data_IF_183090806446
#
_entry.id   IF_183090806446
#
_cell.length_a   1.000
_cell.length_b   1.000
_cell.length_c   1.000
_cell.angle_alpha   90.00
_cell.angle_beta   90.00
_cell.angle_gamma   90.00
#
_symmetry.space_group_name_H-M   'P 1'
#
loop_
_entity.id
_entity.type
_entity.pdbx_description
1 polymer ?
#
# COMPACT_ATOMS: atom_id res chain seq x y z
N UNK A 1 0.69 22.92 -12.35
CA UNK A 1 0.94 23.44 -11.13
C UNK A 1 -0.62 24.07 -10.77
N UNK A 2 -1.17 22.96 -10.07
CA UNK A 2 -3.01 23.78 -9.49
C UNK A 2 -2.56 24.35 -7.69
N UNK A 3 -2.97 25.81 -7.71
CA UNK A 3 -2.98 26.36 -6.60
C UNK A 3 -3.68 25.20 -5.05
N UNK A 4 -2.86 24.98 -4.31
CA UNK A 4 -3.82 24.43 -2.90
C UNK A 4 -4.60 25.61 -2.31
N UNK A 5 -5.48 25.26 -2.65
CA UNK A 5 -6.12 26.28 -1.53
C UNK A 5 -6.44 25.75 0.24
N UNK A 6 -6.03 26.98 0.84
CA UNK A 6 -5.94 26.83 2.18
C UNK A 6 -7.32 26.41 2.69
N UNK A 7 -7.88 24.85 3.15
CA UNK A 7 -8.84 24.60 3.25
C UNK A 7 -9.30 25.28 4.89
N UNK A 8 -9.58 25.94 5.30
CA UNK A 8 -10.43 26.57 6.15
C UNK A 8 -10.36 25.43 7.20
N UNK A 9 -9.37 26.22 8.24
CA UNK A 9 -9.41 26.57 9.89
C UNK A 9 -10.53 26.78 10.39
N UNK A 10 -11.67 25.92 10.54
CA UNK A 10 -12.56 26.04 11.06
C UNK A 10 -12.48 25.51 12.87
N UNK A 11 -11.46 25.32 13.31
CA UNK A 11 -10.92 25.08 14.75
C UNK A 11 -11.76 26.07 15.56
N UNK A 12 -12.72 26.18 16.81
CA UNK A 12 -12.95 27.00 17.61
C UNK A 12 -14.51 28.00 17.30
N UNK A 13 -15.15 27.00 17.19
CA UNK A 13 -16.49 27.67 17.44
C UNK A 13 -17.46 26.73 18.45
N UNK A 14 -17.05 25.80 19.72
CA UNK A 14 -18.10 25.12 20.44
C UNK A 14 -18.38 25.75 21.58
N UNK A 15 -18.01 26.67 22.36
CA UNK A 15 -18.01 27.32 23.52
C UNK A 15 -18.61 27.91 24.07
N UNK A 16 -19.85 28.99 23.49
CA UNK A 16 -20.99 29.43 23.62
C UNK A 16 -22.31 28.93 23.48
N UNK A 17 -22.54 27.56 23.28
CA UNK A 17 -23.83 26.98 23.27
C UNK A 17 -24.27 26.63 25.02
N UNK A 18 -23.20 26.50 25.83
CA UNK A 18 -23.73 26.95 27.22
C UNK A 18 -24.13 28.16 27.87
N UNK A 19 -24.56 29.18 26.74
CA UNK A 19 -25.44 30.34 26.99
C UNK A 19 -26.52 29.92 28.15
N UNK A 20 -26.63 30.01 29.07
CA UNK A 20 -27.26 29.88 30.83
C UNK A 20 -28.70 29.62 29.84
N UNK A 21 -29.83 28.64 29.96
CA UNK A 21 -31.09 28.37 29.03
C UNK A 21 -31.29 29.05 30.62
N UNK A 22 -32.44 29.84 29.75
CA UNK A 22 -33.02 30.85 31.34
C UNK A 22 -33.69 29.70 31.72
N UNK A 23 -33.62 29.53 33.55
CA UNK A 23 -34.98 28.25 33.90
C UNK A 23 -36.63 28.09 33.55
N UNK A 24 -36.66 30.13 33.40
CA UNK A 24 -38.02 29.86 33.20
C UNK A 24 -38.77 29.78 31.65
N UNK A 25 -38.49 28.80 31.43
CA UNK A 25 -38.47 28.31 29.67
C UNK A 25 -39.92 27.71 30.26
N UNK A 26 -41.14 27.67 29.41
CA UNK A 26 -42.50 27.21 29.37
C UNK A 26 -42.27 25.94 29.25
N UNK A 27 -41.34 25.29 28.44
CA UNK A 27 -41.16 23.84 28.65
C UNK A 27 -40.87 23.27 29.55
N UNK A 28 -39.88 23.76 31.34
CA UNK A 28 -39.10 23.65 32.03
C UNK A 28 -40.06 22.11 33.10
N UNK A 29 -39.84 21.18 33.04
CA UNK A 29 -40.93 20.34 33.74
C UNK A 29 -40.54 20.72 35.33
N UNK A 30 -39.51 20.95 35.78
CA UNK A 30 -39.34 21.67 37.09
C UNK A 30 -40.03 22.67 37.48
N UNK A 31 -40.26 23.62 36.72
CA UNK A 31 -41.12 25.02 36.95
C UNK A 31 -42.18 24.76 36.87
N UNK A 32 -42.74 23.63 35.98
CA UNK A 32 -44.31 22.83 36.58
C UNK A 32 -44.45 22.24 37.64
N UNK A 33 -43.43 21.70 38.29
CA UNK A 33 -43.27 20.97 39.41
C UNK A 33 -43.32 21.81 40.67
N UNK A 34 -43.41 23.11 40.49
CA UNK A 34 -43.12 23.92 41.54
C UNK A 34 -44.00 24.86 41.48
N UNK A 35 -44.81 25.03 40.10
CA UNK A 35 -45.73 25.88 40.38
C UNK A 35 -47.51 24.61 40.56
N UNK A 36 -47.32 23.25 40.40
CA UNK A 36 -48.35 22.42 40.94
C UNK A 36 -48.21 22.33 42.26
N UNK A 37 -46.79 22.43 42.90
CA UNK A 37 -46.94 21.90 44.22
C UNK A 37 -47.46 23.23 44.80
N UNK A 38 -47.09 24.52 44.45
CA UNK A 38 -47.91 25.86 45.06
C UNK A 38 -49.38 25.51 44.69
N UNK A 39 -49.91 25.41 43.73
CA UNK A 39 -51.23 25.30 43.77
C UNK A 39 -51.84 24.41 45.12
N UNK A 40 -51.01 22.75 44.92
CA UNK A 40 -51.96 22.58 45.94
C UNK A 40 -51.48 22.71 47.40
N UNK A 41 -50.32 23.33 47.41
CA UNK A 41 -50.20 23.54 49.02
C UNK A 41 -51.02 24.83 49.50
N UNK A 42 -51.31 25.96 48.19
CA UNK A 42 -52.91 27.24 48.18
C UNK A 42 -54.14 26.52 48.56
N UNK A 43 -54.66 25.26 47.67
CA UNK A 43 -55.62 24.98 47.73
C UNK A 43 -55.73 23.67 48.92
N UNK A 44 -54.74 23.44 50.00
CA UNK A 44 -54.72 22.76 51.29
C UNK A 44 -54.90 23.91 51.89
N UNK A 45 -54.21 24.79 52.15
CA UNK A 45 -54.34 26.24 52.84
C UNK A 45 -55.57 26.47 53.22
N UNK A 46 -56.13 27.33 52.09
CA UNK A 46 -57.47 26.98 51.50
C UNK A 46 -59.01 26.38 52.28
N UNK A 47 -58.54 25.00 52.10
CA UNK A 47 -59.31 24.12 52.71
C UNK A 47 -59.41 23.60 54.19
N UNK A 48 -57.97 23.79 54.98
CA UNK A 48 -57.85 24.11 56.26
C UNK A 48 -59.17 25.44 56.83
N UNK A 49 -58.98 26.67 56.28
CA UNK A 49 -59.55 27.68 56.54
C UNK A 49 -60.93 27.40 56.66
N UNK A 50 -61.52 26.36 55.88
CA UNK A 50 -63.26 26.08 55.81
C UNK A 50 -63.78 26.16 57.29
N UNK A 51 -64.72 26.44 57.52
CA UNK A 51 -65.52 25.71 59.14
C UNK A 51 -65.73 24.37 58.36
N UNK A 52 -65.89 23.69 59.81
CA UNK A 52 -66.68 22.32 59.86
C UNK A 52 -67.51 22.96 61.12
N UNK A 53 -68.51 22.54 60.79
CA UNK A 53 -69.64 22.32 61.97
C UNK A 53 -69.95 20.88 62.15
N UNK A 54 -69.75 20.93 63.87
CA UNK A 54 -70.32 19.77 64.22
C UNK A 54 -71.41 19.27 64.83
N UNK A 55 -72.67 18.77 65.29
CA UNK A 55 -73.78 18.53 65.33
C UNK A 55 -73.44 18.04 66.99
N UNK A 56 -73.80 18.96 67.77
CA UNK A 56 -73.39 18.61 69.13
C UNK A 56 -75.40 18.21 69.51
N UNK A 57 -74.92 16.88 70.69
CA UNK A 57 -75.68 16.09 70.74
C UNK A 57 -77.11 16.75 71.87
N UNK A 58 -77.19 18.01 72.37
CA UNK A 58 -77.96 19.02 72.61
C UNK A 58 -78.67 20.35 72.01
N UNK A 59 -78.29 20.41 70.92
CA UNK A 59 -78.16 22.20 69.70
C UNK A 59 -76.92 22.77 70.23
N UNK A 60 -76.90 23.77 69.92
CA UNK A 60 -76.43 24.09 68.27
C UNK A 60 -75.76 23.78 67.61
N UNK A 61 -75.37 24.22 66.84
CA UNK A 61 -73.77 23.65 65.99
C UNK A 61 -72.74 24.67 66.55
N UNK A 62 -71.91 23.90 66.88
CA UNK A 62 -70.34 24.47 66.89
C UNK A 62 -69.59 24.39 65.52
N UNK A 63 -69.33 25.79 64.89
CA UNK A 63 -68.27 25.45 63.95
C UNK A 63 -66.68 26.00 64.27
N UNK A 64 -66.24 25.17 64.03
CA UNK A 64 -64.81 25.47 63.85
C UNK A 64 -63.78 25.72 62.91
N UNK A 65 -62.54 26.31 62.46
CA UNK A 65 -62.16 25.94 61.72
C UNK A 65 -61.42 24.94 61.39
N UNK A 66 -61.30 23.85 60.12
CA UNK A 66 -60.64 23.13 60.09
C UNK A 66 -59.66 22.73 60.75
N UNK A 67 -58.37 23.54 60.57
CA UNK A 67 -57.32 23.78 61.06
C UNK A 67 -57.46 23.81 62.81
N UNK A 68 -58.25 24.25 63.37
CA UNK A 68 -58.22 24.38 65.17
C UNK A 68 -58.69 22.83 65.23
N UNK A 69 -59.17 21.72 64.60
CA UNK A 69 -59.83 20.80 64.59
C UNK A 69 -58.94 19.40 64.13
N UNK A 70 -57.91 20.09 63.49
CA UNK A 70 -56.86 19.27 62.82
C UNK A 70 -55.77 19.40 64.46
N UNK A 71 -55.11 20.69 64.88
CA UNK A 71 -54.73 20.87 66.13
C UNK A 71 -54.75 20.00 67.32
N UNK A 72 -55.87 19.64 67.18
CA UNK A 72 -57.15 18.73 68.28
C UNK A 72 -57.39 17.25 67.73
N UNK A 73 -56.73 17.12 66.79
CA UNK A 73 -56.81 15.52 66.25
C UNK A 73 -56.29 14.67 66.86
N UNK A 74 -56.65 13.60 66.92
CA UNK A 74 -55.65 12.14 67.33
C UNK A 74 -54.58 12.28 66.14
N UNK A 75 -53.35 11.82 67.04
CA UNK A 75 -52.43 11.38 65.77
C UNK A 75 -52.82 10.37 64.45
N UNK A 76 -53.31 9.74 64.63
CA UNK A 76 -53.60 9.08 63.68
C UNK A 76 -54.38 9.82 62.34
N UNK A 77 -55.57 10.54 62.66
CA UNK A 77 -56.19 11.68 61.71
C UNK A 77 -55.22 12.10 61.41
N UNK A 78 -54.54 13.26 61.88
CA UNK A 78 -53.20 13.97 61.37
C UNK A 78 -52.03 13.00 60.58
N UNK A 79 -51.96 12.24 61.03
CA UNK A 79 -51.20 11.44 59.98
C UNK A 79 -52.05 10.78 58.79
N UNK A 80 -52.92 10.90 58.54
CA UNK A 80 -54.45 10.51 57.30
C UNK A 80 -54.30 11.61 56.45
N UNK A 81 -54.48 12.77 56.88
CA UNK A 81 -54.12 14.33 56.59
C UNK A 81 -52.88 14.43 55.75
N UNK A 82 -51.87 14.53 56.52
CA UNK A 82 -50.62 14.84 55.93
C UNK A 82 -50.28 13.41 55.13
N UNK A 83 -50.09 12.19 55.14
CA UNK A 83 -49.48 11.37 54.15
C UNK A 83 -50.80 11.66 53.24
N UNK A 84 -51.83 11.88 52.66
CA UNK A 84 -53.09 12.14 51.66
C UNK A 84 -51.80 13.37 50.73
N UNK A 85 -51.36 14.50 51.29
CA UNK A 85 -50.95 16.00 51.17
C UNK A 85 -49.70 15.23 50.91
N UNK A 86 -48.62 14.61 51.56
CA UNK A 86 -47.45 13.77 51.18
C UNK A 86 -47.65 12.87 49.62
N UNK A 87 -48.98 12.18 49.64
CA UNK A 87 -48.89 11.53 48.41
C UNK A 87 -49.48 12.31 47.31
N UNK A 88 -49.58 13.42 47.45
CA UNK A 88 -49.84 14.33 45.92
C UNK A 88 -48.49 14.98 46.32
N UNK A 89 -48.05 15.13 46.53
CA UNK A 89 -46.12 16.02 46.43
C UNK A 89 -45.38 14.91 45.71
N UNK A 90 -45.52 13.52 46.08
CA UNK A 90 -44.80 12.31 45.42
C UNK A 90 -44.95 12.22 43.79
N UNK A 91 -46.31 12.18 43.65
CA UNK A 91 -46.88 12.21 42.17
C UNK A 91 -46.54 13.13 41.48
N UNK A 92 -46.98 14.50 41.85
CA UNK A 92 -46.38 15.47 41.37
C UNK A 92 -44.76 15.30 41.19
N UNK A 93 -44.02 15.37 41.72
CA UNK A 93 -42.28 14.98 41.54
C UNK A 93 -42.12 14.11 40.58
N UNK A 94 -43.13 12.77 40.42
CA UNK A 94 -42.82 11.45 39.77
C UNK A 94 -43.20 11.74 38.14
N UNK A 95 -44.37 12.46 38.10
CA UNK A 95 -44.33 12.90 36.88
C UNK A 95 -43.45 14.07 36.24
N UNK A 96 -43.11 15.12 37.15
CA UNK A 96 -41.90 16.05 37.03
C UNK A 96 -40.66 15.42 36.48
N UNK A 97 -40.40 14.04 37.13
CA UNK A 97 -38.70 13.42 36.74
C UNK A 97 -39.06 12.25 35.36
N UNK A 98 -40.08 12.18 35.58
CA UNK A 98 -40.72 11.00 34.04
C UNK A 98 -40.69 12.05 32.87
N UNK A 99 -41.35 13.52 33.05
CA UNK A 99 -41.03 14.21 31.69
C UNK A 99 -39.26 14.97 31.51
N UNK A 100 -38.41 14.74 32.33
CA UNK A 100 -37.52 15.38 32.87
C UNK A 100 -36.58 13.86 31.60
N UNK A 101 -36.41 12.85 32.08
CA UNK A 101 -36.00 11.76 31.78
C UNK A 101 -36.32 11.92 30.10
N UNK A 102 -38.28 12.07 29.77
CA UNK A 102 -38.56 11.91 28.29
C UNK A 102 -37.83 12.99 27.25
N UNK A 103 -37.46 13.84 27.98
CA UNK A 103 -36.14 15.25 27.44
C UNK A 103 -35.00 14.82 26.94
N UNK A 104 -34.60 14.05 28.03
CA UNK A 104 -33.63 13.69 28.20
C UNK A 104 -32.96 12.78 26.92
N UNK A 105 -33.50 11.92 27.30
CA UNK A 105 -33.72 10.51 25.88
C UNK A 105 -34.14 10.95 24.49
N UNK A 106 -35.28 12.09 24.48
CA UNK A 106 -34.97 12.64 22.85
C UNK A 106 -34.03 13.60 22.46
N UNK A 107 -33.02 14.30 23.45
CA UNK A 107 -32.22 14.93 22.76
C UNK A 107 -30.89 13.78 23.27
N UNK A 108 -30.47 12.64 23.43
CA UNK A 108 -29.92 11.48 23.34
C UNK A 108 -30.28 11.04 22.30
N UNK A 109 -31.51 10.80 21.32
CA UNK A 109 -31.74 9.98 20.28
C UNK A 109 -31.09 10.94 19.15
N UNK A 110 -31.24 12.39 19.35
CA UNK A 110 -30.55 13.39 17.83
C UNK A 110 -29.48 13.25 17.89
N UNK A 111 -28.43 13.23 19.20
CA UNK A 111 -27.49 13.10 19.35
C UNK A 111 -26.64 11.86 18.74
N UNK A 112 -26.88 10.64 19.19
CA UNK A 112 -26.81 9.00 18.35
C UNK A 112 -27.02 9.24 16.90
N UNK A 113 -28.08 9.84 15.95
CA UNK A 113 -28.49 9.95 14.92
C UNK A 113 -27.49 10.57 14.84
N UNK A 114 -27.01 12.09 14.71
CA UNK A 114 -25.93 12.91 14.55
C UNK A 114 -24.38 12.02 14.24
N UNK A 115 -24.19 11.15 15.32
CA UNK A 115 -23.63 10.67 15.45
C UNK A 115 -23.06 9.24 14.46
N UNK A 116 -24.35 8.79 14.01
CA UNK A 116 -24.76 7.50 12.90
C UNK A 116 -23.93 8.49 11.35
N UNK A 117 -24.70 9.52 11.38
CA UNK A 117 -24.45 9.98 9.95
C UNK A 117 -23.05 10.31 10.27
N UNK A 118 -22.45 10.74 11.16
CA UNK A 118 -20.68 11.12 11.03
C UNK A 118 -19.99 10.12 10.59
N UNK A 119 -20.58 8.77 11.47
CA UNK A 119 -19.42 7.92 11.39
C UNK A 119 -19.75 7.22 9.81
N UNK A 120 -20.16 7.47 9.21
CA UNK A 120 -21.02 6.87 7.77
C UNK A 120 -20.21 7.69 6.86
N UNK A 121 -20.55 9.15 7.29
CA UNK A 121 -19.16 9.96 6.82
C UNK A 121 -18.09 9.48 6.25
N UNK A 122 -17.20 8.95 7.63
CA UNK A 122 -16.02 9.04 8.39
C UNK A 122 -15.34 7.16 7.41
N UNK A 123 -17.04 5.98 7.14
CA UNK A 123 -16.67 5.16 6.98
C UNK A 123 -16.24 5.29 5.17
N UNK A 124 -17.01 5.95 4.42
CA UNK A 124 -17.07 6.38 2.86
C UNK A 124 -15.93 7.03 2.65
N UNK A 125 -15.02 7.96 3.43
CA UNK A 125 -13.97 8.99 3.43
C UNK A 125 -12.61 7.78 3.22
N UNK A 126 -12.99 6.76 4.60
CA UNK A 126 -11.77 5.87 4.79
C UNK A 126 -11.83 4.53 3.54
N UNK A 127 -13.04 4.32 3.20
CA UNK A 127 -13.46 3.74 1.68
C UNK A 127 -12.41 4.19 0.53
N UNK A 128 -12.65 5.63 0.47
CA UNK A 128 -11.69 6.34 -0.15
C UNK A 128 -10.24 6.32 -0.68
N UNK A 129 -10.19 6.30 0.64
CA UNK A 129 -8.78 6.48 1.01
C UNK A 129 -7.39 5.32 0.76
N UNK A 130 -8.46 3.94 0.99
CA UNK A 130 -8.02 2.29 0.76
C UNK A 130 -7.89 2.64 -0.90
N UNK A 131 -8.82 2.67 -1.61
CA UNK A 131 -8.68 2.95 -2.88
C UNK A 131 -8.11 3.44 -3.57
N UNK A 132 -7.47 4.96 -3.09
CA UNK A 132 -6.82 5.75 -3.54
C UNK A 132 -4.85 4.92 -3.08
N UNK A 133 -4.92 4.73 -2.12
CA UNK A 133 -3.70 3.52 -2.00
C UNK A 133 -3.25 2.31 -2.21
N UNK A 134 -4.38 1.75 -2.94
CA UNK A 134 -3.98 0.63 -4.06
C UNK A 134 -3.97 0.88 -5.63
N UNK A 135 -4.64 1.90 -5.66
CA UNK A 135 -4.32 2.88 -7.02
C UNK A 135 -2.62 2.99 -7.14
N UNK A 136 -2.11 3.91 -6.19
CA UNK A 136 -0.89 4.16 -6.02
C UNK A 136 -0.17 3.02 -5.66
N UNK A 137 -0.56 2.13 -5.33
CA UNK A 137 0.55 0.63 -4.92
C UNK A 137 0.85 -0.16 -6.43
N UNK A 138 -0.30 -0.12 -7.30
CA UNK A 138 -0.49 -0.82 -8.55
C UNK A 138 1.04 0.00 -9.33
N UNK A 139 0.56 1.53 -9.42
CA UNK A 139 1.39 2.90 -10.05
C UNK A 139 3.11 2.11 -9.80
N UNK A 140 3.51 1.97 -8.36
CA UNK A 140 4.86 1.82 -7.92
C UNK A 140 5.15 0.55 -8.47
N UNK A 141 4.59 -0.51 -8.17
CA UNK A 141 4.67 -1.09 -8.40
C UNK A 141 4.86 -1.82 -10.38
N UNK A 142 4.29 -0.77 -10.97
CA UNK A 142 4.74 -0.82 -12.00
C UNK A 142 5.71 -0.36 -12.67
N UNK A 143 6.66 0.72 -11.79
CA UNK A 143 7.70 2.22 -11.51
C UNK A 143 8.48 0.74 -11.78
N UNK A 144 8.56 0.31 -10.10
CA UNK A 144 9.64 -0.62 -10.17
C UNK A 144 9.70 -1.85 -11.25
N UNK A 145 9.14 -2.27 -11.81
CA UNK A 145 8.94 -3.27 -12.87
C UNK A 145 9.89 -2.76 -13.86
N UNK A 146 9.36 -1.48 -14.94
CA UNK A 146 10.12 -0.59 -15.52
C UNK A 146 11.48 -0.53 -15.16
N UNK A 147 11.84 0.31 -14.07
CA UNK A 147 13.21 1.04 -13.41
C UNK A 147 13.97 -0.74 -13.59
N UNK A 148 13.41 -2.04 -13.22
CA UNK A 148 14.00 -3.31 -13.38
C UNK A 148 15.02 -3.90 -14.52
N UNK A 149 13.66 -3.49 -15.36
CA UNK A 149 13.72 -3.82 -17.18
C UNK A 149 14.52 -2.74 -17.77
N UNK A 150 14.83 -1.18 -17.63
CA UNK A 150 15.88 -0.25 -17.95
C UNK A 150 17.23 -0.67 -17.38
N UNK A 151 17.60 -1.43 -15.91
CA UNK A 151 18.85 -1.65 -15.32
C UNK A 151 18.98 -2.53 -15.80
N UNK A 152 18.47 -4.06 -16.34
CA UNK A 152 18.17 -5.10 -17.11
C UNK A 152 18.84 -5.02 -18.43
N UNK A 153 18.13 -3.89 -19.32
CA UNK A 153 18.36 -3.54 -20.38
C UNK A 153 20.00 -2.93 -20.65
N UNK A 154 20.36 -2.00 -19.80
CA UNK A 154 21.53 -1.26 -19.69
C UNK A 154 22.52 -1.76 -19.58
N UNK A 155 22.74 -3.10 -18.87
CA UNK A 155 23.73 -3.63 -18.63
C UNK A 155 23.45 -4.72 -19.34
N UNK A 156 22.60 -5.18 -20.13
CA UNK A 156 22.82 -5.90 -21.41
C UNK A 156 23.73 -5.41 -22.25
N UNK A 157 23.26 -4.08 -22.23
CA UNK A 157 23.68 -3.45 -23.57
C UNK A 157 25.46 -2.97 -23.55
N UNK A 158 25.74 -2.75 -22.31
CA UNK A 158 27.22 -2.61 -21.73
C UNK A 158 27.70 -4.00 -21.95
N UNK A 159 27.30 -5.13 -21.96
CA UNK A 159 28.03 -6.79 -22.02
C UNK A 159 27.60 -6.66 -23.28
N UNK A 160 26.90 -6.74 -24.08
CA UNK A 160 27.03 -6.96 -25.78
C UNK A 160 28.07 -5.96 -26.50
N UNK A 161 28.51 -4.90 -25.78
CA UNK A 161 29.61 -3.91 -26.45
C UNK A 161 30.94 -4.59 -26.05
N UNK A 162 31.23 -5.15 -24.65
CA UNK A 162 31.94 -5.33 -24.04
C UNK A 162 32.20 -6.89 -24.44
N UNK A 163 31.09 -8.15 -25.02
CA UNK A 163 31.67 -8.81 -25.74
C UNK A 163 31.97 -9.07 -27.01
N UNK A 164 31.85 -7.81 -27.86
CA UNK A 164 31.98 -7.68 -29.23
C UNK A 164 33.75 -7.49 -29.05
N UNK A 165 33.60 -6.55 -28.03
CA UNK A 165 35.30 -5.82 -28.15
C UNK A 165 36.06 -7.34 -27.76
N UNK A 166 35.87 -8.66 -26.56
CA UNK A 166 36.11 -9.26 -26.79
C UNK A 166 36.62 -10.49 -27.85
N UNK A 167 35.71 -9.96 -28.25
CA UNK A 167 35.85 -11.12 -29.87
C UNK A 167 36.47 -10.40 -30.78
N UNK A 168 36.46 -8.85 -31.03
CA UNK A 168 37.58 -8.54 -31.62
C UNK A 168 39.49 -9.25 -31.28
N UNK A 169 39.46 -8.55 -30.03
CA UNK A 169 40.38 -9.02 -29.30
C UNK A 169 41.05 -10.19 -29.68
N UNK A 170 39.75 -11.51 -29.53
CA UNK A 170 40.59 -12.77 -29.25
C UNK A 170 40.74 -13.17 -31.43
N UNK A 171 39.73 -12.40 -32.13
CA UNK A 171 40.12 -12.35 -33.23
C UNK A 171 41.65 -11.67 -33.72
N UNK A 172 42.14 -11.21 -33.33
CA UNK A 172 43.67 -10.58 -33.14
C UNK A 172 44.63 -11.59 -33.16
N UNK A 173 44.69 -12.05 -32.11
CA UNK A 173 45.50 -12.55 -30.84
C UNK A 173 45.05 -14.49 -31.23
N UNK A 174 44.34 -14.91 -32.22
CA UNK A 174 44.31 -16.21 -32.58
C UNK A 174 45.18 -16.49 -33.17
N UNK A 175 46.23 -16.91 -32.94
CA UNK A 175 46.85 -17.52 -34.20
C UNK A 175 47.61 -18.83 -34.21
N UNK A 176 47.06 -19.60 -35.33
CA UNK A 176 47.53 -21.23 -35.37
C UNK A 176 49.09 -21.33 -36.40
N UNK A 177 49.68 -22.23 -35.92
CA UNK A 177 51.04 -22.40 -36.51
C UNK A 177 50.56 -23.65 -37.39
N UNK A 178 50.34 -23.46 -38.46
CA UNK A 178 50.53 -24.85 -39.76
C UNK A 178 51.96 -24.99 -40.00
N UNK A 179 52.44 -26.26 -39.55
CA UNK A 179 53.49 -26.69 -40.51
C UNK A 179 53.32 -27.21 -41.77
N UNK A 180 53.71 -26.34 -42.71
CA UNK A 180 53.54 -26.52 -44.13
C UNK A 180 54.38 -27.50 -44.47
N UNK A 181 53.76 -28.47 -44.90
CA UNK A 181 54.80 -29.62 -45.91
C UNK A 181 55.87 -28.70 -46.68
N UNK A 182 56.95 -29.22 -46.36
CA UNK A 182 58.25 -28.33 -46.83
C UNK A 182 57.94 -28.17 -48.32
N UNK A 183 57.67 -26.94 -48.86
CA UNK A 183 58.01 -26.54 -49.98
C UNK A 183 59.51 -26.42 -50.90
N UNK A 184 59.98 -27.66 -51.67
CA UNK A 184 61.08 -27.52 -51.74
C UNK A 184 61.84 -26.11 -52.41
N UNK A 185 60.87 -25.28 -52.87
CA UNK A 185 61.05 -23.47 -53.54
C UNK A 185 61.13 -22.80 -52.29
N UNK A 186 60.46 -22.71 -51.28
CA UNK A 186 60.76 -21.65 -50.05
C UNK A 186 61.68 -22.88 -49.08
N UNK A 187 63.29 -22.73 -49.20
CA UNK A 187 64.05 -23.90 -48.63
C UNK A 187 64.52 -23.12 -46.61
N UNK A 188 63.55 -21.95 -47.19
CA UNK A 188 63.51 -21.28 -45.05
C UNK A 188 62.74 -20.96 -44.60
N UNK A 189 61.33 -21.46 -45.14
CA UNK A 189 60.19 -20.78 -44.18
C UNK A 189 59.23 -22.19 -43.85
N UNK A 190 59.50 -22.44 -42.31
CA UNK A 190 59.41 -23.66 -41.45
C UNK A 190 57.99 -23.96 -41.18
N UNK A 191 57.26 -22.68 -41.07
CA UNK A 191 55.96 -22.39 -40.70
C UNK A 191 55.45 -21.27 -41.43
N UNK A 192 54.06 -21.34 -41.39
CA UNK A 192 53.20 -20.44 -42.09
C UNK A 192 52.25 -20.58 -40.57
N UNK A 193 52.04 -19.57 -40.47
CA UNK A 193 50.93 -19.27 -39.28
C UNK A 193 49.82 -19.14 -40.11
N UNK A 194 48.55 -19.39 -40.26
CA UNK A 194 47.40 -18.87 -40.63
C UNK A 194 46.85 -17.75 -39.36
N UNK A 195 45.91 -17.00 -39.69
CA UNK A 195 45.15 -16.20 -38.54
C UNK A 195 43.89 -17.17 -38.32
N UNK A 196 43.39 -17.06 -36.99
CA UNK A 196 41.99 -17.43 -37.14
C UNK A 196 40.93 -16.38 -36.93
N UNK A 197 40.73 -15.82 -38.04
CA UNK A 197 39.96 -15.02 -37.87
C UNK A 197 38.24 -15.56 -37.55
N UNK A 198 38.06 -14.94 -36.39
CA UNK A 198 36.47 -15.10 -35.52
C UNK A 198 35.60 -14.57 -36.64
N UNK A 199 36.01 -13.71 -37.43
CA UNK A 199 34.99 -13.03 -38.48
C UNK A 199 35.64 -12.68 -40.13
N UNK A 200 35.24 -12.21 -40.98
CA UNK A 200 35.77 -12.14 -42.45
C UNK A 200 36.56 -11.04 -42.47
N UNK A 201 37.45 -11.17 -43.92
CA UNK A 201 38.36 -10.04 -43.59
C UNK A 201 38.32 -8.83 -44.02
N UNK A 202 36.72 -8.44 -43.73
CA UNK A 202 36.13 -7.21 -44.69
C UNK A 202 34.97 -6.94 -43.10
N UNK A 203 35.45 -7.49 -42.04
CA UNK A 203 34.28 -7.59 -41.10
C UNK A 203 33.98 -6.11 -40.50
N UNK A 204 32.93 -5.01 -40.53
CA UNK A 204 32.75 -3.70 -39.79
C UNK A 204 32.35 -3.87 -38.43
N UNK A 205 33.67 -4.19 -37.75
CA UNK A 205 33.52 -3.90 -36.10
C UNK A 205 32.62 -2.57 -35.53
N UNK A 206 32.46 -1.71 -37.02
CA UNK A 206 31.08 -0.81 -36.16
C UNK A 206 29.99 -0.89 -36.65
N UNK A 207 29.38 -2.19 -36.78
CA UNK A 207 27.92 -2.36 -36.68
C UNK A 207 27.39 -2.20 -35.56
N UNK A 208 26.52 -2.83 -35.43
CA UNK A 208 25.24 -3.28 -34.08
C UNK A 208 26.13 -4.43 -33.85
N UNK A 209 26.13 -4.31 -32.22
CA UNK A 209 26.68 -5.55 -31.15
C UNK A 209 25.81 -6.92 -31.84
N UNK A 210 24.59 -6.57 -31.64
CA UNK A 210 23.89 -7.88 -32.21
C UNK A 210 24.50 -8.48 -33.87
N UNK A 211 24.49 -7.82 -34.46
CA UNK A 211 24.97 -8.38 -36.03
C UNK A 211 26.79 -8.86 -35.92
N UNK A 212 27.01 -8.39 -35.14
CA UNK A 212 28.38 -8.36 -35.01
C UNK A 212 28.54 -9.83 -34.64
N UNK A 213 27.86 -10.12 -33.52
CA UNK A 213 27.74 -11.87 -32.78
C UNK A 213 27.18 -12.35 -33.62
N UNK A 214 26.27 -12.33 -33.72
CA UNK A 214 25.75 -13.19 -35.32
C UNK A 214 26.27 -13.45 -36.59
N UNK A 215 27.11 -12.85 -37.01
CA UNK A 215 28.01 -13.26 -37.92
C UNK A 215 29.28 -13.61 -37.33
N UNK A 216 29.75 -13.49 -36.23
CA UNK A 216 30.78 -14.11 -35.87
C UNK A 216 30.22 -15.55 -35.66
N UNK A 217 29.60 -15.42 -35.02
CA UNK A 217 28.32 -17.09 -34.55
C UNK A 217 28.17 -17.94 -35.78
N UNK A 218 28.33 -17.49 -36.89
CA UNK A 218 27.91 -18.38 -38.28
C UNK A 218 29.66 -18.48 -38.99
N UNK A 219 30.47 -17.55 -38.84
CA UNK A 219 31.74 -18.29 -38.77
C UNK A 219 32.24 -18.72 -37.88
N UNK A 220 32.37 -19.33 -36.57
CA UNK A 220 32.89 -20.20 -35.56
C UNK A 220 32.05 -21.45 -36.25
N UNK A 221 30.38 -21.50 -36.77
CA UNK A 221 30.00 -22.72 -36.87
C UNK A 221 30.82 -23.24 -38.35
N UNK A 222 31.29 -22.17 -39.48
CA UNK A 222 32.18 -22.59 -40.32
C UNK A 222 33.52 -23.04 -40.30
N UNK A 223 34.06 -22.26 -39.18
CA UNK A 223 35.16 -22.95 -38.79
C UNK A 223 35.52 -24.40 -38.23
N UNK A 224 34.90 -25.04 -37.04
CA UNK A 224 34.59 -26.14 -36.66
C UNK A 224 35.11 -27.48 -37.44
N UNK A 225 34.28 -27.55 -38.69
CA UNK A 225 34.40 -29.21 -39.33
C UNK A 225 36.36 -28.57 -39.91
N UNK A 226 36.89 -27.31 -40.25
CA UNK A 226 38.01 -27.09 -40.82
C UNK A 226 38.82 -27.73 -39.70
N UNK A 227 38.47 -27.08 -38.09
CA UNK A 227 39.15 -27.93 -36.72
C UNK A 227 39.47 -29.38 -36.69
N UNK A 228 38.03 -29.75 -37.11
CA UNK A 228 37.95 -31.27 -36.74
C UNK A 228 39.19 -32.02 -37.78
N UNK A 229 38.83 -31.37 -38.77
CA UNK A 229 40.11 -32.04 -40.05
C UNK A 229 40.95 -32.33 -39.40
N UNK A 230 41.61 -31.45 -38.84
CA UNK A 230 43.25 -30.99 -38.84
C UNK A 230 43.72 -31.33 -37.25
N UNK A 231 42.87 -31.47 -36.42
CA UNK A 231 42.73 -32.16 -35.14
C UNK A 231 43.56 -33.76 -35.33
N UNK A 232 43.25 -34.37 -36.71
CA UNK A 232 44.31 -35.23 -36.98
C UNK A 232 45.83 -35.02 -36.97
N UNK A 233 46.07 -33.66 -37.03
CA UNK A 233 48.01 -33.32 -37.25
C UNK A 233 48.22 -32.81 -35.58
N UNK A 234 49.42 -33.44 -35.64
CA UNK A 234 49.86 -33.39 -33.73
C UNK A 234 50.10 -31.63 -33.92
N UNK A 235 49.88 -31.17 -34.39
CA UNK A 235 49.97 -29.47 -34.55
C UNK A 235 49.26 -28.52 -33.86
N UNK A 236 49.56 -29.00 -32.37
CA UNK A 236 48.08 -28.37 -31.24
C UNK A 236 48.70 -27.08 -31.14
N UNK A 237 47.93 -25.70 -30.82
CA UNK A 237 47.54 -24.08 -31.00
C UNK A 237 47.59 -23.16 -29.80
N UNK A 238 47.63 -22.47 -29.31
CA UNK A 238 47.63 -22.00 -27.90
C UNK A 238 45.78 -21.43 -27.98
N UNK A 239 45.20 -21.74 -26.59
CA UNK A 239 43.79 -21.31 -26.53
C UNK A 239 43.97 -19.37 -26.70
N UNK A 240 43.22 -19.23 -27.11
CA UNK A 240 43.17 -17.38 -26.91
C UNK A 240 42.71 -17.14 -25.18
N UNK A 241 43.02 -16.68 -24.64
CA UNK A 241 43.11 -16.32 -22.83
C UNK A 241 41.35 -15.69 -22.73
N UNK A 242 41.37 -15.09 -24.36
CA UNK A 242 40.08 -14.01 -23.97
C UNK A 242 38.90 -15.40 -23.84
N UNK A 243 38.89 -16.55 -24.56
CA UNK A 243 37.80 -17.19 -24.68
C UNK A 243 37.07 -17.30 -23.46
N UNK A 244 37.41 -18.13 -22.23
CA UNK A 244 36.60 -18.14 -21.13
C UNK A 244 35.69 -16.96 -20.53
N UNK A 245 36.83 -15.32 -21.24
CA UNK A 245 35.98 -14.42 -20.68
C UNK A 245 35.16 -14.02 -21.66
N UNK A 246 34.67 -14.58 -22.42
CA UNK A 246 33.81 -15.03 -23.92
C UNK A 246 32.33 -15.32 -23.30
N UNK A 247 32.75 -16.88 -22.70
CA UNK A 247 31.50 -17.51 -22.37
C UNK A 247 31.27 -16.90 -21.24
N UNK A 248 31.94 -16.68 -20.29
CA UNK A 248 31.46 -16.20 -18.80
C UNK A 248 30.47 -14.74 -19.38
N UNK A 249 30.59 -14.06 -20.06
CA UNK A 249 30.31 -12.90 -20.22
C UNK A 249 28.53 -13.23 -21.43
N UNK A 250 28.90 -13.99 -22.36
CA UNK A 250 27.41 -15.05 -22.87
C UNK A 250 26.56 -15.33 -21.97
N UNK A 251 27.17 -16.28 -20.81
CA UNK A 251 26.57 -16.88 -20.18
C UNK A 251 25.92 -15.75 -19.08
N UNK A 252 26.29 -14.42 -18.40
CA UNK A 252 25.43 -13.46 -17.92
C UNK A 252 24.67 -12.78 -18.98
N UNK A 253 24.90 -12.71 -19.90
CA UNK A 253 23.80 -12.22 -21.23
C UNK A 253 22.54 -13.01 -21.06
N UNK A 254 22.77 -14.63 -21.11
CA UNK A 254 21.42 -15.33 -21.13
C UNK A 254 20.89 -15.55 -19.86
N UNK A 255 21.73 -15.30 -18.35
CA UNK A 255 20.69 -15.21 -17.15
C UNK A 255 20.23 -14.04 -16.92
N UNK A 256 20.29 -12.36 -17.85
CA UNK A 256 19.40 -10.83 -17.86
C UNK A 256 18.76 -11.13 -19.42
N UNK A 257 18.81 -12.12 -20.06
CA UNK A 257 17.60 -12.43 -21.01
C UNK A 257 15.91 -12.53 -20.54
N UNK A 258 16.05 -13.21 -19.01
CA UNK A 258 14.72 -13.40 -18.63
C UNK A 258 14.76 -12.21 -17.73
N UNK A 259 15.11 -11.15 -17.62
CA UNK A 259 14.45 -9.76 -16.36
C UNK A 259 14.63 -8.91 -17.67
N UNK A 260 14.82 -9.12 -19.03
CA UNK A 260 14.42 -8.07 -20.04
C UNK A 260 13.33 -7.76 -20.55
N UNK A 261 12.42 -6.62 -20.75
CA UNK A 261 11.22 -6.82 -21.95
C UNK A 261 11.40 -7.96 -23.12
N UNK A 262 9.88 -7.79 -23.92
CA UNK A 262 9.89 -8.99 -24.64
C UNK A 262 10.50 -8.52 -26.21
N UNK A 263 10.61 -7.03 -26.29
CA UNK A 263 11.71 -6.39 -27.59
C UNK A 263 12.51 -7.27 -27.76
N UNK A 264 13.45 -6.62 -26.40
CA UNK A 264 14.70 -6.38 -25.85
C UNK A 264 15.10 -8.21 -25.65
N UNK A 265 14.84 -9.12 -25.09
CA UNK A 265 14.55 -10.83 -25.70
C UNK A 265 14.79 -11.07 -26.80
N UNK A 266 13.80 -10.27 -27.65
CA UNK A 266 13.65 -10.96 -29.30
C UNK A 266 15.10 -10.02 -29.75
N UNK A 267 15.57 -9.02 -29.58
CA UNK A 267 16.85 -8.49 -30.01
C UNK A 267 18.26 -9.36 -29.56
N UNK A 268 17.55 -9.72 -28.62
CA UNK A 268 18.42 -10.73 -27.66
C UNK A 268 18.91 -12.03 -28.57
N UNK A 269 18.04 -12.45 -29.11
CA UNK A 269 17.45 -13.85 -29.66
C UNK A 269 18.11 -13.73 -31.12
N UNK A 270 17.96 -12.27 -31.47
CA UNK A 270 18.08 -12.18 -32.96
C UNK A 270 19.33 -11.80 -33.33
N UNK A 271 20.41 -11.93 -31.76
CA UNK A 271 21.90 -11.23 -31.96
C UNK A 271 22.63 -13.42 -32.15
N UNK A 272 21.93 -14.05 -31.84
CA UNK A 272 22.29 -15.72 -31.81
C UNK A 272 22.98 -15.54 -30.93
N UNK A 273 22.88 -15.45 -29.75
CA UNK A 273 24.19 -15.87 -28.50
C UNK A 273 23.86 -17.11 -28.32
N UNK A 274 23.53 -17.59 -28.48
CA UNK A 274 22.59 -19.08 -28.12
C UNK A 274 23.24 -19.70 -29.07
N UNK A 275 23.79 -19.52 -30.08
CA UNK A 275 24.34 -20.40 -31.24
C UNK A 275 25.81 -19.60 -30.73
N UNK A 276 26.15 -18.72 -30.63
CA UNK A 276 27.73 -18.76 -30.40
C UNK A 276 28.48 -18.84 -29.11
N UNK A 277 27.16 -19.33 -28.27
CA UNK A 277 27.89 -20.40 -26.48
C UNK A 277 27.97 -21.63 -27.20
N UNK A 278 27.16 -22.21 -27.76
CA UNK A 278 27.42 -23.89 -28.32
C UNK A 278 28.15 -23.81 -29.25
N UNK A 279 28.59 -23.58 -30.13
CA UNK A 279 29.75 -23.29 -31.31
C UNK A 279 30.85 -22.99 -30.50
N UNK A 280 31.38 -22.15 -29.71
CA UNK A 280 32.39 -21.35 -29.00
C UNK A 280 33.05 -23.19 -28.30
N UNK A 281 31.73 -23.60 -27.09
CA UNK A 281 31.85 -24.70 -26.80
C UNK A 281 32.34 -25.18 -27.30
N UNK A 282 31.69 -26.24 -28.47
CA UNK A 282 32.03 -27.32 -29.36
C UNK A 282 33.88 -26.65 -29.41
N UNK A 283 33.85 -25.68 -30.23
CA UNK A 283 35.39 -25.40 -30.76
C UNK A 283 36.52 -24.98 -29.26
N UNK A 284 36.18 -25.09 -28.60
CA UNK A 284 36.92 -25.40 -27.53
C UNK A 284 36.97 -26.56 -26.94
N UNK A 285 36.29 -27.40 -27.39
CA UNK A 285 36.25 -29.26 -26.70
C UNK A 285 36.97 -29.93 -27.84
N UNK A 286 37.90 -29.31 -28.67
CA UNK A 286 38.50 -29.62 -29.80
C UNK A 286 39.59 -30.04 -29.38
N UNK A 287 40.54 -31.28 -29.52
CA UNK A 287 41.84 -31.42 -29.34
C UNK A 287 42.88 -30.76 -30.20
N UNK A 288 42.56 -29.57 -30.39
CA UNK A 288 43.66 -28.64 -31.69
C UNK A 288 44.20 -27.76 -30.23
N UNK A 289 43.95 -27.71 -28.91
CA UNK A 289 44.40 -26.38 -28.31
C UNK A 289 45.58 -27.27 -27.49
N UNK A 290 46.63 -26.62 -26.94
CA UNK A 290 47.75 -26.52 -26.04
C UNK A 290 47.27 -25.76 -24.96
N UNK A 291 47.47 -26.74 -23.83
CA UNK A 291 47.59 -25.52 -22.51
C UNK A 291 48.93 -24.90 -22.26
N UNK A 292 48.35 -24.08 -22.00
CA UNK A 292 49.74 -22.66 -22.14
C UNK A 292 50.84 -23.14 -21.37
N UNK A 293 52.08 -23.43 -21.53
CA UNK A 293 52.81 -24.06 -20.39
C UNK A 293 53.58 -23.25 -19.45
N UNK A 294 52.42 -21.45 -19.35
CA UNK A 294 53.24 -20.66 -18.95
C UNK A 294 52.00 -20.43 -17.51
N UNK A 295 51.29 -21.22 -16.88
CA UNK A 295 49.74 -21.67 -15.92
C UNK A 295 50.71 -22.41 -15.18
#
# INVERSE_FOLDING_TARGET
MKKADPSSTQAGQTDDANAKRPFFRWGNPILWGIVATVVVTLGGAWLAILPTCNEGVFGPYDCEPKYLAFLGASPNEVGDTLAGFAGAFAFIWLIATVWLQSQELAEQRREIQAQREATEGMAVAQGDQVELLRAQGDIFLDEQRQRDEDRARRLAEELLKGLVVDLRDASAVAHWARELQPDPRLRNQKKAFHHIRLTGDDFDWSADPSQIIRETAKNVEKLIPSFRDMSKIKNRSHMPAEFPKIQEKIRRIEVLKQRLSDDQKEYISNAHIDLLSEKLTELLSLDVWIEDPQK
#
